data_IF_924659920722
#
_entry.id   IF_924659920722
#
_cell.length_a   1.000
_cell.length_b   1.000
_cell.length_c   1.000
_cell.angle_alpha   90.00
_cell.angle_beta   90.00
_cell.angle_gamma   90.00
#
_symmetry.space_group_name_H-M   'P 1'
#
loop_
_entity.id
_entity.type
_entity.pdbx_description
1 polymer ?
#
# COMPACT_ATOMS: atom_id res chain seq x y z
N UNK A 1 -10.55 -1.33 -18.61
CA UNK A 1 -10.56 -2.47 -17.10
C UNK A 1 -11.37 -1.20 -16.25
N UNK A 2 -11.19 -2.25 -15.28
CA UNK A 2 -11.75 -0.59 -14.35
C UNK A 2 -10.57 -0.21 -14.02
N UNK A 3 -11.35 1.57 -13.61
CA UNK A 3 -10.45 2.53 -13.51
C UNK A 3 -9.56 2.23 -12.41
N UNK A 4 -9.65 1.75 -11.50
CA UNK A 4 -7.91 1.20 -10.57
C UNK A 4 -7.02 0.32 -10.96
N UNK A 5 -7.46 -0.66 -11.86
CA UNK A 5 -6.15 -1.24 -12.84
C UNK A 5 -5.52 -0.57 -13.83
N UNK A 6 -6.77 0.29 -14.58
CA UNK A 6 -5.69 1.51 -15.66
C UNK A 6 -4.67 2.25 -14.61
N UNK A 7 -5.36 2.29 -13.72
CA UNK A 7 -4.26 3.63 -12.85
C UNK A 7 -2.63 2.80 -12.54
N UNK A 8 -3.06 1.64 -11.69
CA UNK A 8 -2.30 0.38 -11.65
C UNK A 8 -1.19 0.03 -12.83
N UNK A 9 -2.03 0.14 -13.83
CA UNK A 9 -1.42 -0.15 -15.15
C UNK A 9 -0.14 1.00 -15.13
N UNK A 10 -0.76 2.34 -15.41
CA UNK A 10 -0.18 3.23 -15.59
C UNK A 10 1.00 4.01 -14.18
N UNK A 11 0.98 3.84 -13.25
CA UNK A 11 2.08 3.55 -12.10
C UNK A 11 3.01 2.41 -12.51
N UNK A 12 2.85 0.79 -13.02
CA UNK A 12 4.10 0.27 -13.58
C UNK A 12 4.30 0.21 -14.65
N UNK A 13 3.73 1.04 -15.26
CA UNK A 13 4.70 1.23 -16.45
C UNK A 13 5.88 2.29 -16.66
N UNK A 14 5.53 3.40 -15.62
CA UNK A 14 6.55 4.38 -15.31
C UNK A 14 7.41 4.42 -13.86
N UNK A 15 7.26 2.93 -13.43
CA UNK A 15 7.91 2.40 -12.27
C UNK A 15 9.26 2.48 -11.79
N UNK A 16 10.37 2.55 -10.84
CA UNK A 16 11.81 1.95 -11.33
C UNK A 16 11.39 0.84 -10.66
N UNK A 17 12.36 -0.35 -11.73
CA UNK A 17 12.09 -1.91 -11.14
C UNK A 17 13.23 -1.71 -10.44
N UNK A 18 13.66 -2.03 -8.79
CA UNK A 18 14.87 -2.20 -8.42
C UNK A 18 15.06 -4.08 -8.16
N UNK A 19 16.57 -4.31 -7.68
CA UNK A 19 16.05 -5.77 -7.51
C UNK A 19 15.35 -5.69 -5.41
N UNK A 20 14.92 -6.80 -5.54
CA UNK A 20 14.45 -6.44 -3.78
C UNK A 20 15.42 -6.46 -2.97
N UNK A 21 16.84 -6.67 -3.21
CA UNK A 21 17.98 -6.17 -1.80
C UNK A 21 18.01 -4.67 -1.91
N UNK A 22 18.17 -3.81 -3.06
CA UNK A 22 18.40 -2.62 -3.00
C UNK A 22 16.78 -1.78 -2.64
N UNK A 23 15.48 -2.48 -2.62
CA UNK A 23 14.36 -2.23 -2.17
C UNK A 23 14.62 -1.07 -0.78
N UNK A 24 14.41 0.08 -1.19
CA UNK A 24 14.15 1.31 0.12
C UNK A 24 13.34 0.36 1.31
N UNK A 25 13.91 0.88 2.62
CA UNK A 25 13.05 0.12 3.85
C UNK A 25 11.77 0.71 4.38
N UNK A 26 11.58 2.12 3.82
CA UNK A 26 10.81 2.64 3.85
C UNK A 26 9.50 2.82 2.81
N UNK A 27 9.44 1.95 1.58
CA UNK A 27 8.66 2.15 0.44
C UNK A 27 7.81 0.93 0.64
N UNK A 28 6.49 0.82 0.56
CA UNK A 28 5.41 -0.19 0.51
C UNK A 28 5.69 -1.12 -1.07
N UNK A 29 5.62 -2.19 -0.31
CA UNK A 29 5.96 -3.61 -1.30
C UNK A 29 4.71 -4.36 -1.04
N UNK A 30 4.46 -5.21 -2.17
CA UNK A 30 3.42 -6.60 -1.67
C UNK A 30 3.81 -7.10 -0.51
N UNK A 31 2.91 -7.57 0.08
CA UNK A 31 2.98 -8.16 1.70
C UNK A 31 3.39 -7.35 2.56
N UNK A 32 3.67 -6.04 2.26
CA UNK A 32 3.80 -5.28 3.23
C UNK A 32 2.79 -4.79 4.73
N UNK A 33 3.16 -4.81 5.63
CA UNK A 33 2.03 -3.95 6.74
C UNK A 33 2.58 -2.67 6.95
N UNK A 34 1.30 -2.29 6.57
CA UNK A 34 1.88 -0.79 6.37
C UNK A 34 0.54 -0.14 8.09
N UNK A 35 1.08 0.92 8.63
CA UNK A 35 0.40 1.85 9.67
C UNK A 35 0.35 3.13 8.93
N UNK A 36 -1.50 3.55 9.62
CA UNK A 36 -1.18 4.65 8.65
C UNK A 36 -2.36 5.37 9.42
N UNK A 37 -2.78 6.70 9.33
CA UNK A 37 -3.78 7.77 9.70
C UNK A 37 -4.32 8.35 8.98
N UNK A 38 -5.42 8.75 9.25
CA UNK A 38 -5.92 10.12 8.77
C UNK A 38 -5.55 11.68 9.52
N UNK A 39 -5.64 12.37 8.45
CA UNK A 39 -5.60 13.86 9.03
C UNK A 39 -6.55 14.11 9.84
N UNK A 40 -6.40 14.79 10.82
CA UNK A 40 -7.10 15.40 12.04
C UNK A 40 -7.97 14.41 12.94
N UNK A 41 -7.22 13.03 12.47
CA UNK A 41 -7.44 11.34 13.63
C UNK A 41 -6.62 10.93 14.58
N UNK A 42 -6.69 10.75 15.90
CA UNK A 42 -5.40 10.00 16.26
C UNK A 42 -5.19 8.28 16.07
N UNK A 43 -6.73 8.22 15.66
CA UNK A 43 -6.62 6.78 15.17
C UNK A 43 -5.50 5.95 14.20
N UNK A 44 -4.82 5.17 14.68
CA UNK A 44 -3.96 4.55 13.54
C UNK A 44 -4.50 3.34 13.35
N UNK A 45 -4.56 2.94 11.94
CA UNK A 45 -5.22 1.75 11.69
C UNK A 45 -3.74 0.93 10.66
N UNK A 46 -3.90 -0.51 10.81
CA UNK A 46 -3.01 -1.18 10.65
C UNK A 46 -3.72 -2.22 9.24
N UNK A 47 -2.78 -2.64 8.45
CA UNK A 47 -3.19 -3.00 6.77
C UNK A 47 -2.12 -4.13 6.21
N UNK A 48 -2.37 -4.94 5.67
CA UNK A 48 -1.41 -5.98 4.74
C UNK A 48 -1.66 -5.43 3.40
N UNK A 49 -1.00 -5.44 2.62
CA UNK A 49 -1.01 -5.25 1.27
C UNK A 49 -0.42 -6.71 0.89
N UNK A 50 -2.23 -7.10 -0.39
CA UNK A 50 -1.49 -8.85 -0.53
C UNK A 50 -1.99 -8.66 -2.31
N UNK A 51 -1.93 -9.57 -2.16
CA UNK A 51 -2.62 -10.42 -3.84
C UNK A 51 -3.55 -10.50 -3.76
N UNK A 52 -4.47 -10.54 -4.68
CA UNK A 52 -6.17 -10.60 -4.96
C UNK A 52 -6.73 -12.24 -3.80
N UNK A 53 -5.57 -13.37 -4.27
CA UNK A 53 -6.43 -14.66 -3.52
C UNK A 53 -5.70 -14.95 -2.13
N UNK A 54 -5.07 -13.65 -1.87
CA UNK A 54 -4.75 -13.88 -0.50
C UNK A 54 -5.05 -13.44 0.74
N UNK A 55 -5.99 -12.46 0.09
CA UNK A 55 -7.04 -11.90 1.27
C UNK A 55 -7.99 -12.87 2.65
N UNK A 56 -7.28 -12.98 3.32
CA UNK A 56 -7.82 -13.75 4.54
C UNK A 56 -8.91 -13.31 5.74
N UNK A 57 -8.47 -11.96 5.67
CA UNK A 57 -9.15 -11.03 7.17
C UNK A 57 -9.58 -10.12 6.36
N UNK A 58 -10.04 -9.24 7.38
CA UNK A 58 -10.32 -7.53 7.11
C UNK A 58 -9.27 -7.28 7.22
N UNK A 59 -8.28 -7.62 7.74
CA UNK A 59 -6.97 -6.69 7.87
C UNK A 59 -6.16 -6.29 6.84
N UNK A 60 -6.20 -7.55 5.97
CA UNK A 60 -5.61 -7.37 4.51
C UNK A 60 -6.46 -6.74 3.15
N UNK A 61 -5.20 -6.19 2.29
CA UNK A 61 -6.01 -5.34 1.23
C UNK A 61 -5.29 -5.59 0.29
N UNK A 62 -6.35 -6.19 -0.92
CA UNK A 62 -5.98 -6.62 -2.00
C UNK A 62 -5.13 -5.24 -3.34
N UNK A 63 -4.08 -5.91 -3.37
CA UNK A 63 -3.83 -4.73 -4.74
C UNK A 63 -4.70 -4.20 -5.53
N UNK A 64 -5.81 -4.94 -5.91
CA UNK A 64 -7.06 -4.62 -6.53
C UNK A 64 -8.03 -3.87 -6.34
N UNK A 65 -8.17 -3.90 -4.86
CA UNK A 65 -8.63 -2.60 -4.63
C UNK A 65 -8.78 -1.28 -4.69
N UNK A 66 -9.47 -0.64 -4.94
CA UNK A 66 -8.90 1.16 -5.25
C UNK A 66 -7.61 1.87 -4.60
N UNK A 67 -7.64 1.53 -2.98
CA UNK A 67 -6.94 1.55 -2.26
C UNK A 67 -5.69 0.81 -2.08
N UNK A 68 -5.49 -0.73 -2.53
CA UNK A 68 -4.73 -1.32 -2.44
C UNK A 68 -3.60 -1.15 -3.28
N UNK A 69 -4.36 -0.96 -4.83
CA UNK A 69 -2.97 0.05 -5.85
C UNK A 69 -2.46 1.17 -5.41
N UNK A 70 -3.28 2.42 -4.79
CA UNK A 70 -2.88 3.26 -4.47
C UNK A 70 -1.52 3.58 -2.89
N UNK A 71 -1.54 2.31 -2.37
CA UNK A 71 -0.42 1.95 -1.38
C UNK A 71 1.00 1.40 -2.22
N UNK A 72 0.63 0.47 -3.26
CA UNK A 72 2.32 0.13 -3.26
C UNK A 72 3.28 1.60 -4.22
N UNK A 73 4.22 1.44 -3.60
CA UNK A 73 5.40 2.06 -4.01
C UNK A 73 5.14 3.89 -3.24
N UNK A 74 4.30 3.55 -2.41
CA UNK A 74 4.02 4.98 -1.21
C UNK A 74 5.45 5.13 -0.01
N UNK A 75 5.90 5.59 0.19
CA UNK A 75 6.96 5.75 0.97
C UNK A 75 6.33 6.55 2.77
N UNK A 76 6.88 6.43 3.86
CA UNK A 76 6.64 6.26 5.43
C UNK A 76 6.92 7.85 5.28
N UNK A 77 5.54 8.78 5.36
CA UNK A 77 5.38 10.02 5.84
C UNK A 77 4.51 10.71 4.73
N UNK A 78 4.38 10.13 3.18
CA UNK A 78 3.55 10.12 2.19
C UNK A 78 2.47 9.99 2.73
N UNK A 79 1.28 11.02 2.62
CA UNK A 79 0.13 10.77 1.77
C UNK A 79 -0.97 10.93 0.55
N UNK A 80 -2.00 10.39 0.55
CA UNK A 80 -2.72 9.64 -0.36
C UNK A 80 -4.34 10.15 0.05
N UNK A 81 -5.13 10.58 -1.57
CA UNK A 81 -6.79 10.56 -0.71
C UNK A 81 -7.43 9.41 -0.40
N UNK A 82 -8.00 8.97 0.79
CA UNK A 82 -8.31 7.59 0.68
C UNK A 82 -10.13 7.93 0.61
N UNK A 83 -10.97 7.05 -0.53
CA UNK A 83 -12.36 7.20 -0.51
C UNK A 83 -13.04 6.23 0.84
N UNK A 84 -13.60 7.23 1.94
CA UNK A 84 -14.73 6.62 2.93
C UNK A 84 -16.37 6.34 1.82
N UNK A 85 -16.22 5.22 2.57
CA UNK A 85 -17.96 4.71 2.29
C UNK A 85 -18.74 6.14 2.61
N UNK A 86 -19.57 6.32 1.60
CA UNK A 86 -20.29 7.58 1.20
C UNK A 86 -19.69 8.56 0.44
N UNK A 87 -18.85 8.51 0.15
CA UNK A 87 -18.10 9.15 -1.47
C UNK A 87 -17.00 10.61 -0.46
N UNK A 88 -17.14 10.50 0.52
CA UNK A 88 -16.17 11.51 1.14
C UNK A 88 -14.63 10.82 1.28
N UNK A 89 -13.98 11.93 1.15
CA UNK A 89 -12.35 11.82 0.75
C UNK A 89 -11.76 12.13 2.00
N UNK A 90 -11.00 11.27 2.83
CA UNK A 90 -10.45 11.56 3.67
C UNK A 90 -8.47 11.47 3.35
N UNK A 91 -7.69 12.46 3.82
CA UNK A 91 -6.52 12.34 3.96
C UNK A 91 -5.75 11.40 4.89
N UNK A 92 -4.63 10.04 4.36
CA UNK A 92 -4.15 8.79 5.26
C UNK A 92 -2.95 10.09 4.79
N UNK A 93 -1.94 9.75 5.98
CA UNK A 93 -0.61 9.68 5.49
C UNK A 93 0.05 8.28 6.54
N UNK A 94 0.46 7.90 5.73
CA UNK A 94 1.79 6.38 5.92
C UNK A 94 2.42 6.65 6.78
N UNK A 95 2.41 6.39 8.27
CA UNK A 95 3.51 6.74 9.33
C UNK A 95 4.45 5.56 9.70
N UNK A 96 4.25 4.40 9.25
CA UNK A 96 5.72 3.02 9.43
C UNK A 96 5.18 2.29 8.22
N UNK A 97 6.35 1.31 8.28
CA UNK A 97 6.17 0.14 7.63
C UNK A 97 6.29 -1.15 8.79
N UNK A 98 5.17 -1.78 8.96
CA UNK A 98 5.46 -2.36 9.98
C UNK A 98 6.44 -3.77 9.99
N UNK A 99 6.07 -4.27 8.58
CA UNK A 99 6.03 -5.42 8.01
C UNK A 99 6.95 -4.64 6.67
N UNK A 100 7.81 -5.45 5.99
CA UNK A 100 8.06 -5.34 4.26
C UNK A 100 9.27 -6.77 4.31
N UNK A 101 8.69 -7.43 3.47
CA UNK A 101 9.74 -8.89 2.93
C UNK A 101 11.06 -8.50 2.75
N UNK A 102 11.06 -7.64 2.28
CA UNK A 102 12.48 -7.13 1.36
C UNK A 102 13.27 -6.61 2.85
N UNK A 103 13.54 -5.37 3.58
CA UNK A 103 13.59 -5.80 4.97
C UNK A 103 13.71 -6.97 5.76
N UNK A 104 12.86 -7.87 5.77
CA UNK A 104 13.01 -8.95 6.39
C UNK A 104 14.28 -9.97 5.74
N UNK A 105 14.53 -9.67 4.80
CA UNK A 105 15.05 -10.66 3.74
C UNK A 105 14.23 -11.68 3.00
N UNK A 106 13.45 -11.71 3.34
CA UNK A 106 12.36 -12.34 2.06
C UNK A 106 12.21 -12.12 1.02
N UNK A 107 12.90 -12.18 -0.19
CA UNK A 107 12.86 -11.67 -1.45
C UNK A 107 12.56 -12.58 -2.34
N UNK A 108 11.35 -13.27 -2.04
CA UNK A 108 10.79 -14.08 -2.58
C UNK A 108 10.91 -14.18 -4.20
N UNK A 109 11.45 -15.39 -5.19
CA UNK A 109 11.96 -15.49 -6.18
C UNK A 109 10.79 -16.56 -6.93
#
# INVERSE_FOLDING_TARGET
MSPELEKLEEELDRATVLEPAEMPEDVVTMNSTVRFKFLGSDEVMEKTLVYPNDVKSSADVSIFAPVGSALLGLAVGQQLAWPMPGGTLKTLEIIDIVYQPERAGEFHR
#
